data_IF_754472510698
#
_entry.id   IF_754472510698
#
_cell.length_a   1.000
_cell.length_b   1.000
_cell.length_c   1.000
_cell.angle_alpha   90.00
_cell.angle_beta   90.00
_cell.angle_gamma   90.00
#
_symmetry.space_group_name_H-M   'P 1'
#
loop_
_entity.id
_entity.type
_entity.pdbx_description
1 polymer ?
#
# COMPACT_ATOMS: atom_id res chain seq x y z
N UNK A 1 -29.42 -24.57 -36.29
CA UNK A 1 -27.91 -24.60 -35.50
C UNK A 1 -27.28 -23.62 -35.47
N UNK A 2 -27.36 -23.23 -34.80
CA UNK A 2 -26.33 -21.81 -34.42
C UNK A 2 -25.05 -21.86 -34.08
N UNK A 3 -24.35 -21.03 -35.21
CA UNK A 3 -22.88 -20.91 -35.08
C UNK A 3 -22.18 -20.02 -34.11
N UNK A 4 -21.50 -20.90 -33.31
CA UNK A 4 -20.52 -19.67 -32.34
C UNK A 4 -19.55 -18.73 -32.81
N UNK A 5 -20.08 -17.40 -31.98
CA UNK A 5 -19.09 -16.55 -32.30
C UNK A 5 -17.94 -16.56 -31.60
N UNK A 6 -17.16 -16.77 -32.56
CA UNK A 6 -15.44 -16.20 -31.99
C UNK A 6 -15.38 -14.86 -31.42
N UNK A 7 -15.00 -14.62 -30.44
CA UNK A 7 -14.45 -12.89 -30.11
C UNK A 7 -13.01 -13.01 -30.01
N UNK A 8 -12.51 -12.25 -31.33
CA UNK A 8 -10.91 -11.69 -31.32
C UNK A 8 -10.52 -11.08 -30.04
N UNK A 9 -9.62 -11.98 -29.38
CA UNK A 9 -8.88 -11.09 -28.43
C UNK A 9 -7.96 -10.23 -28.87
N UNK A 10 -8.04 -8.86 -28.58
CA UNK A 10 -7.29 -7.83 -29.25
C UNK A 10 -6.15 -8.14 -28.96
N UNK A 11 -4.84 -7.72 -29.90
CA UNK A 11 -3.51 -8.53 -29.87
C UNK A 11 -3.32 -8.01 -28.71
N UNK A 12 -2.21 -8.31 -27.62
CA UNK A 12 -1.25 -7.16 -26.84
C UNK A 12 -0.22 -6.43 -27.43
N UNK A 13 -0.28 -5.05 -27.38
CA UNK A 13 0.59 -4.55 -27.91
C UNK A 13 1.91 -4.95 -27.10
N UNK A 14 2.84 -5.33 -28.10
CA UNK A 14 4.08 -5.56 -27.41
C UNK A 14 5.17 -4.01 -27.45
N UNK A 15 5.04 -3.99 -25.96
CA UNK A 15 6.14 -3.16 -25.60
C UNK A 15 7.44 -3.27 -25.27
N UNK A 16 8.43 -2.52 -26.10
CA UNK A 16 9.71 -3.09 -26.02
C UNK A 16 10.31 -2.92 -24.49
N UNK A 17 11.62 -4.09 -24.43
CA UNK A 17 11.51 -4.70 -22.74
C UNK A 17 12.65 -3.48 -22.27
N UNK A 18 13.25 -2.36 -23.04
CA UNK A 18 13.93 -1.46 -21.99
C UNK A 18 12.98 -0.36 -21.57
N UNK A 19 11.50 -0.25 -22.44
CA UNK A 19 10.58 0.88 -21.86
C UNK A 19 9.84 0.10 -20.51
N UNK A 20 9.67 -1.53 -21.02
CA UNK A 20 9.13 -2.11 -19.68
C UNK A 20 9.93 -2.02 -18.25
N UNK A 21 11.39 -2.17 -18.38
CA UNK A 21 12.47 -2.33 -17.23
C UNK A 21 12.16 -0.75 -16.51
N UNK A 22 11.91 0.05 -17.61
CA UNK A 22 12.16 1.54 -16.85
C UNK A 22 11.25 1.94 -16.16
N UNK A 23 9.68 1.31 -16.42
CA UNK A 23 8.64 1.64 -15.96
C UNK A 23 8.29 1.15 -14.87
N UNK A 24 8.91 -0.53 -14.76
CA UNK A 24 9.14 -1.04 -13.39
C UNK A 24 10.23 -0.39 -12.31
N UNK A 25 10.58 0.16 -12.90
CA UNK A 25 11.54 0.68 -11.99
C UNK A 25 11.08 1.73 -11.24
N UNK A 26 10.49 2.46 -12.14
CA UNK A 26 10.00 3.99 -11.54
C UNK A 26 8.83 3.42 -10.62
N UNK A 27 8.06 2.87 -10.91
CA UNK A 27 7.23 1.81 -9.97
C UNK A 27 7.05 1.63 -8.88
N UNK A 28 8.79 0.87 -8.85
CA UNK A 28 9.23 0.87 -7.67
C UNK A 28 9.67 1.55 -6.49
N UNK A 29 9.91 2.40 -7.62
CA UNK A 29 11.06 3.63 -6.54
C UNK A 29 9.20 4.56 -6.06
N UNK A 30 8.51 4.56 -6.65
CA UNK A 30 6.99 5.21 -6.15
C UNK A 30 6.45 4.45 -5.01
N UNK A 31 6.76 3.51 -5.19
CA UNK A 31 6.30 2.66 -3.99
C UNK A 31 6.94 2.31 -2.98
N UNK A 32 8.15 2.65 -2.95
CA UNK A 32 9.13 3.01 -1.97
C UNK A 32 9.00 4.01 -1.24
N UNK A 33 8.71 5.39 -2.11
CA UNK A 33 8.35 6.52 -1.56
C UNK A 33 7.12 6.62 -0.31
N UNK A 34 6.10 5.77 -0.66
CA UNK A 34 4.82 5.08 -0.54
C UNK A 34 4.95 4.84 0.91
N UNK A 35 5.17 4.09 0.98
CA UNK A 35 5.51 2.78 1.99
C UNK A 35 7.00 2.83 2.94
N UNK A 36 8.04 3.21 2.50
CA UNK A 36 8.95 3.23 3.07
C UNK A 36 9.85 1.66 1.98
N UNK A 37 10.15 1.20 2.80
CA UNK A 37 11.08 -0.46 2.40
C UNK A 37 9.83 -1.22 1.64
N UNK A 38 10.33 -1.26 0.00
CA UNK A 38 9.28 -2.30 -0.40
C UNK A 38 9.68 -3.54 -0.63
N UNK A 39 8.77 -4.38 0.38
CA UNK A 39 8.65 -6.09 0.25
C UNK A 39 9.49 -6.50 -0.39
N UNK A 40 10.01 -7.65 -0.51
CA UNK A 40 11.02 -8.66 -1.55
C UNK A 40 10.00 -9.25 -2.27
N UNK A 41 8.68 -9.77 -1.79
CA UNK A 41 7.54 -9.67 -2.74
C UNK A 41 6.97 -8.74 -3.63
N UNK A 42 7.23 -7.79 -3.66
CA UNK A 42 7.04 -6.58 -5.07
C UNK A 42 7.94 -6.83 -5.67
N UNK A 43 9.66 -7.22 -5.64
CA UNK A 43 10.93 -6.95 -5.95
C UNK A 43 10.70 -8.65 -6.82
N UNK A 44 10.12 -9.35 -6.45
CA UNK A 44 10.04 -10.73 -7.09
C UNK A 44 8.91 -10.79 -7.99
N UNK A 45 8.11 -9.91 -7.75
CA UNK A 45 7.02 -10.33 -8.90
C UNK A 45 7.32 -9.12 -9.94
N UNK A 46 8.42 -8.45 -10.04
CA UNK A 46 8.81 -7.35 -11.00
C UNK A 46 9.22 -8.57 -12.40
N UNK A 47 9.67 -9.92 -12.00
CA UNK A 47 10.91 -10.72 -12.47
C UNK A 47 9.99 -12.09 -12.87
N UNK A 48 8.56 -12.57 -11.94
CA UNK A 48 8.48 -14.01 -12.02
C UNK A 48 7.22 -13.57 -12.41
N UNK A 49 6.48 -12.21 -12.29
CA UNK A 49 4.92 -12.33 -12.99
C UNK A 49 4.49 -10.52 -13.12
N UNK A 50 5.80 -9.99 -14.08
CA UNK A 50 5.35 -8.68 -14.24
C UNK A 50 3.98 -8.15 -14.55
N UNK A 51 2.83 -8.75 -15.00
CA UNK A 51 1.62 -8.53 -15.60
C UNK A 51 0.98 -8.78 -14.06
N UNK A 52 1.00 -9.16 -13.26
CA UNK A 52 0.20 -9.30 -11.45
C UNK A 52 0.59 -8.50 -10.81
N UNK A 53 2.61 -7.81 -10.77
CA UNK A 53 2.86 -6.58 -10.62
C UNK A 53 2.25 -5.08 -10.80
N UNK A 54 2.17 -4.96 -12.52
CA UNK A 54 1.38 -3.76 -13.41
C UNK A 54 0.04 -3.62 -12.79
N UNK A 55 -0.66 -4.50 -12.48
CA UNK A 55 -2.35 -4.88 -11.52
C UNK A 55 -2.05 -4.23 -10.17
N UNK A 56 -0.69 -4.73 -9.59
CA UNK A 56 -1.31 -4.34 -8.17
C UNK A 56 -0.65 -3.10 -8.29
N UNK A 57 0.37 -2.66 -8.87
CA UNK A 57 0.40 -1.09 -8.89
C UNK A 57 -0.79 -0.22 -9.26
N UNK A 58 -1.52 -0.77 -9.68
CA UNK A 58 -2.44 0.25 -10.64
C UNK A 58 -3.65 0.05 -9.60
N UNK A 59 -3.82 -0.91 -8.37
CA UNK A 59 -5.03 -1.14 -7.67
C UNK A 59 -4.34 -0.71 -6.69
N UNK A 60 -2.87 -0.63 -6.24
CA UNK A 60 -2.28 0.50 -5.21
C UNK A 60 -2.45 2.27 -5.03
N UNK A 61 -2.22 2.26 -6.69
CA UNK A 61 -2.36 4.21 -7.31
C UNK A 61 -3.95 4.07 -6.96
N UNK A 62 -4.68 3.48 -7.51
CA UNK A 62 -6.10 3.99 -7.19
C UNK A 62 -6.76 3.99 -6.18
N UNK A 63 -6.20 3.31 -4.63
CA UNK A 63 -6.45 3.51 -3.45
C UNK A 63 -5.82 4.57 -2.58
N UNK A 64 -4.85 4.61 -3.12
CA UNK A 64 -3.64 5.98 -2.44
C UNK A 64 -4.57 7.25 -3.12
N UNK A 65 -4.48 7.28 -4.03
CA UNK A 65 -4.43 8.59 -4.62
C UNK A 65 -5.79 9.40 -4.09
N UNK A 66 -5.47 10.57 -3.73
CA UNK A 66 -6.28 11.48 -3.03
C UNK A 66 -7.80 11.51 -3.83
N UNK A 67 -8.95 11.47 -3.31
CA UNK A 67 -10.45 11.24 -3.50
C UNK A 67 -11.15 12.47 -2.69
N UNK A 68 -12.67 11.35 -2.80
CA UNK A 68 -13.37 12.57 -1.05
C UNK A 68 -12.28 12.01 0.04
N UNK A 69 -11.78 11.28 0.04
CA UNK A 69 -10.73 10.97 1.61
C UNK A 69 -9.19 11.59 0.73
N UNK A 70 -8.24 12.78 1.53
CA UNK A 70 -6.97 12.60 1.58
C UNK A 70 -6.10 11.13 1.72
N UNK A 71 -4.73 11.09 0.79
CA UNK A 71 -4.01 10.48 1.12
C UNK A 71 -3.69 9.80 2.60
N UNK A 72 -3.83 11.28 3.38
CA UNK A 72 -3.18 10.99 4.96
C UNK A 72 -4.36 10.42 5.90
N UNK A 73 -5.17 11.30 5.47
CA UNK A 73 -6.59 10.30 6.22
C UNK A 73 -6.83 8.57 6.19
N UNK A 74 -6.60 8.10 4.49
CA UNK A 74 -6.01 7.01 3.95
C UNK A 74 -5.14 5.97 4.94
N UNK A 75 -4.28 6.72 5.22
CA UNK A 75 -2.78 6.25 5.89
C UNK A 75 -3.24 6.52 7.37
N UNK A 76 -4.03 6.94 8.01
CA UNK A 76 -4.47 6.93 9.36
C UNK A 76 -5.50 5.83 9.84
N UNK A 77 -6.55 5.30 8.68
CA UNK A 77 -7.47 4.45 8.71
C UNK A 77 -6.64 3.07 8.73
N UNK A 78 -5.70 3.09 7.53
CA UNK A 78 -5.17 1.59 7.88
C UNK A 78 -4.06 1.33 8.98
N UNK A 79 -3.72 2.49 9.47
CA UNK A 79 -2.93 2.22 10.54
C UNK A 79 -3.62 1.95 11.71
N UNK A 80 -4.95 2.72 12.14
CA UNK A 80 -5.94 2.04 12.61
C UNK A 80 -5.99 0.70 12.68
N UNK A 81 -6.19 -0.25 11.31
CA UNK A 81 -6.84 -1.34 10.70
C UNK A 81 -5.92 -2.24 11.10
N UNK A 82 -4.50 -1.62 10.84
CA UNK A 82 -3.71 -2.75 10.86
C UNK A 82 -2.62 -2.96 11.80
N UNK A 83 -3.54 -1.86 12.83
CA UNK A 83 -3.29 -2.13 14.33
C UNK A 83 -4.44 -2.97 14.96
N UNK A 84 -5.40 -2.81 14.57
CA UNK A 84 -6.56 -3.73 15.32
C UNK A 84 -6.43 -5.02 14.83
N UNK A 85 -5.80 -5.94 13.53
CA UNK A 85 -5.68 -6.79 13.12
C UNK A 85 -3.77 -7.51 13.76
N UNK A 86 -3.14 -6.69 14.55
CA UNK A 86 -2.25 -6.56 14.98
C UNK A 86 -0.92 -7.27 13.93
N UNK A 87 -1.41 -6.35 12.61
CA UNK A 87 0.00 -6.91 11.62
C UNK A 87 0.86 -6.20 11.95
N UNK A 88 1.87 -6.76 12.27
CA UNK A 88 3.09 -5.35 12.33
C UNK A 88 4.02 -5.32 11.28
N UNK A 89 3.56 -5.83 10.45
CA UNK A 89 4.39 -5.59 9.37
C UNK A 89 3.91 -4.24 8.49
N UNK A 90 2.39 -4.90 8.39
CA UNK A 90 1.70 -3.96 8.12
C UNK A 90 1.36 -2.37 8.40
N UNK A 91 1.07 -2.17 10.43
CA UNK A 91 1.69 -1.17 10.91
C UNK A 91 2.70 -0.20 10.45
N UNK A 92 3.80 -0.68 10.28
CA UNK A 92 5.14 -0.67 9.96
C UNK A 92 5.17 0.26 8.50
N UNK A 93 4.76 -0.23 7.86
CA UNK A 93 4.70 0.47 6.41
C UNK A 93 3.98 1.92 6.09
N UNK A 94 2.49 1.20 6.71
CA UNK A 94 1.88 2.07 7.12
C UNK A 94 2.35 3.70 7.83
N UNK A 95 2.91 3.08 9.07
CA UNK A 95 3.47 4.67 9.79
C UNK A 95 4.55 5.13 9.08
N UNK A 96 5.49 4.39 8.01
CA UNK A 96 6.58 4.77 7.60
C UNK A 96 5.99 5.80 6.19
N UNK A 97 5.08 5.70 5.54
CA UNK A 97 4.13 6.19 4.40
C UNK A 97 3.44 7.61 5.19
N UNK A 98 2.91 7.34 6.12
CA UNK A 98 2.01 8.47 7.26
C UNK A 98 3.25 9.56 7.11
N UNK A 99 4.61 8.97 7.75
CA UNK A 99 5.72 10.04 8.18
C UNK A 99 5.89 11.07 6.60
N UNK A 100 6.10 9.98 5.63
CA UNK A 100 6.59 10.56 4.21
C UNK A 100 5.12 11.47 3.65
N UNK A 101 4.27 11.42 3.78
CA UNK A 101 3.22 12.55 3.70
C UNK A 101 3.09 13.70 4.75
N UNK A 102 3.83 13.70 5.86
CA UNK A 102 3.50 14.73 6.99
C UNK A 102 2.67 14.58 7.93
N UNK A 103 1.99 13.37 8.41
CA UNK A 103 1.01 12.81 9.36
C UNK A 103 2.08 12.48 10.42
N UNK A 104 1.59 13.48 11.56
CA UNK A 104 1.92 13.95 13.00
C UNK A 104 2.08 12.73 13.62
N UNK A 105 2.38 12.23 14.73
CA UNK A 105 2.38 11.34 15.70
C UNK A 105 1.36 11.39 16.48
N UNK A 106 0.60 13.00 16.69
CA UNK A 106 -0.04 13.54 17.24
C UNK A 106 -1.59 12.51 16.19
N UNK A 107 -1.51 12.48 15.54
CA UNK A 107 -2.94 12.29 14.51
C UNK A 107 -3.33 11.12 14.19
N UNK A 108 -1.81 9.95 14.27
CA UNK A 108 -1.72 8.79 14.69
C UNK A 108 -2.38 8.35 15.85
N UNK A 109 -1.68 8.80 16.72
CA UNK A 109 -2.29 8.31 18.69
C UNK A 109 -4.02 8.65 18.42
N UNK A 110 -4.68 9.74 17.82
CA UNK A 110 -5.78 9.92 17.89
C UNK A 110 -6.37 9.16 17.27
N UNK A 111 -6.10 8.22 15.98
CA UNK A 111 -6.64 7.20 15.01
C UNK A 111 -6.45 6.11 15.67
N UNK A 112 -5.36 5.66 16.87
CA UNK A 112 -5.31 4.29 17.74
C UNK A 112 -6.38 4.71 19.21
N UNK A 113 -6.65 5.88 19.21
CA UNK A 113 -7.57 5.99 20.46
C UNK A 113 -8.97 5.55 19.96
N UNK A 114 -9.41 5.65 18.59
CA UNK A 114 -10.31 5.10 18.13
C UNK A 114 -10.08 3.09 17.68
N UNK A 115 -8.94 3.14 17.14
CA UNK A 115 -8.38 1.44 17.75
C UNK A 115 -8.70 1.11 18.95
N UNK A 116 -8.62 1.44 20.00
CA UNK A 116 -8.72 1.37 21.01
C UNK A 116 -10.39 0.84 21.49
N UNK A 117 -11.34 2.35 20.95
CA UNK A 117 -12.66 2.05 21.02
C UNK A 117 -13.23 0.91 20.44
N UNK A 118 -13.07 0.64 19.75
CA UNK A 118 -13.43 -0.50 18.63
C UNK A 118 -13.22 -2.42 18.68
N UNK A 119 -11.42 -1.73 18.70
CA UNK A 119 -10.69 -3.10 18.92
C UNK A 119 -9.94 -3.32 20.09
N UNK A 120 -10.56 -2.67 21.46
CA UNK A 120 -10.03 -2.96 22.61
C UNK A 120 -8.57 -2.76 23.10
N UNK A 121 -8.21 -2.37 24.13
CA UNK A 121 -6.90 -2.19 24.88
C UNK A 121 -5.39 -3.12 23.82
N UNK A 122 -5.71 -4.11 23.99
CA UNK A 122 -4.39 -5.01 23.02
C UNK A 122 -3.99 -4.58 21.60
N UNK A 123 -5.25 -3.77 21.04
CA UNK A 123 -4.86 -3.39 19.42
C UNK A 123 -4.22 -2.00 20.01
N UNK A 124 -4.85 -1.21 20.64
CA UNK A 124 -4.38 0.24 21.04
C UNK A 124 -2.77 0.17 21.56
N UNK A 125 -2.48 -0.61 22.59
CA UNK A 125 -1.06 -1.14 22.90
C UNK A 125 -0.11 -1.51 21.80
N UNK A 126 -0.64 -2.07 21.29
CA UNK A 126 -0.01 -3.17 19.80
C UNK A 126 0.18 -1.38 18.83
N UNK A 127 -0.45 -0.75 18.68
CA UNK A 127 -0.19 0.35 17.53
C UNK A 127 0.95 1.17 18.39
N UNK A 128 0.59 1.80 19.17
CA UNK A 128 1.40 2.76 20.24
C UNK A 128 2.72 2.39 20.32
N UNK A 129 3.17 0.85 20.63
CA UNK A 129 4.26 0.53 20.66
C UNK A 129 4.71 0.80 19.48
N UNK A 130 4.58 0.25 17.98
CA UNK A 130 5.13 0.45 16.81
C UNK A 130 5.12 2.34 16.42
N UNK A 131 4.20 2.70 17.38
CA UNK A 131 4.66 3.89 17.05
C UNK A 131 6.08 4.87 17.46
N UNK A 132 5.67 4.12 18.70
CA UNK A 132 7.20 4.88 19.39
C UNK A 132 8.35 4.40 18.85
N UNK A 133 7.99 3.07 18.65
CA UNK A 133 9.56 2.46 17.35
C UNK A 133 10.08 3.28 16.44
N UNK A 134 9.13 3.62 15.76
CA UNK A 134 8.54 3.75 13.95
C UNK A 134 9.42 5.66 14.20
N UNK A 135 8.70 6.54 15.23
CA UNK A 135 9.23 7.91 15.14
C UNK A 135 9.75 8.30 16.53
N UNK A 136 10.53 7.33 16.98
CA UNK A 136 11.50 7.57 17.83
C UNK A 136 12.50 8.91 17.19
N UNK A 137 12.10 10.11 17.86
CA UNK A 137 13.00 11.15 17.21
C UNK A 137 14.32 11.54 18.02
#
# INVERSE_FOLDING_TARGET
>A
MAKPVTKKVPATRNVPATKKAAVTKKSLNDLEKKIGKVPKFFKELTTNDPEMFDLVMKFEQHIWDDGKLTKKTKKLIAIAIAAALRDQHAVRAQLMGAANLGVTKAEVEEALRVTFLLSGMPAYVYGKAQLDEAMKK
#
